data_IF_424102811110
#
_entry.id   IF_424102811110
#
_cell.length_a   1.000
_cell.length_b   1.000
_cell.length_c   1.000
_cell.angle_alpha   90.00
_cell.angle_beta   90.00
_cell.angle_gamma   90.00
#
_symmetry.space_group_name_H-M   'P 1'
#
loop_
_entity.id
_entity.type
_entity.pdbx_description
1 polymer ?
#
# COMPACT_ATOMS: atom_id res chain seq x y z
N UNK A 1 0.48 35.60 12.59
CA UNK A 1 1.17 34.49 11.72
C UNK A 1 1.24 33.41 12.36
N UNK A 2 0.34 32.40 12.29
CA UNK A 2 0.62 30.46 12.76
C UNK A 2 1.92 30.31 12.42
N UNK A 3 2.87 30.23 12.49
CA UNK A 3 4.11 29.35 11.96
C UNK A 3 3.76 27.84 11.36
N UNK A 4 3.60 27.77 10.65
CA UNK A 4 3.43 26.33 9.76
C UNK A 4 4.66 25.12 10.67
N UNK A 5 3.61 24.75 11.63
CA UNK A 5 4.26 23.63 12.23
C UNK A 5 5.64 22.54 11.23
N UNK A 6 6.71 22.63 11.28
CA UNK A 6 8.22 22.03 10.57
C UNK A 6 7.24 20.65 11.18
N UNK A 7 7.83 19.77 10.61
CA UNK A 7 7.93 18.71 10.93
C UNK A 7 9.01 18.31 11.84
N UNK A 8 9.33 17.83 12.92
CA UNK A 8 10.64 17.49 13.61
C UNK A 8 11.48 16.88 12.86
N UNK A 9 13.14 17.55 13.01
CA UNK A 9 13.65 16.65 12.20
C UNK A 9 14.80 16.66 13.61
N UNK A 10 15.81 15.53 13.26
CA UNK A 10 17.06 15.29 13.72
C UNK A 10 18.44 15.55 13.37
N UNK A 11 19.37 16.09 13.62
CA UNK A 11 20.49 16.61 12.85
C UNK A 11 20.88 16.12 11.68
N UNK A 12 20.25 14.81 11.29
CA UNK A 12 20.82 13.75 10.16
C UNK A 12 19.58 14.46 9.11
N UNK A 13 18.84 14.82 9.52
CA UNK A 13 17.33 15.67 9.09
C UNK A 13 16.16 14.66 9.01
N UNK A 14 16.71 13.21 9.40
CA UNK A 14 15.20 11.97 9.66
C UNK A 14 14.42 13.22 10.22
N UNK A 15 12.72 12.96 10.09
CA UNK A 15 11.76 13.06 10.65
C UNK A 15 12.01 12.04 12.07
N UNK A 16 11.82 12.92 13.21
CA UNK A 16 11.01 12.42 14.65
C UNK A 16 9.72 12.13 14.42
N UNK A 17 9.46 10.54 14.63
CA UNK A 17 7.87 10.63 14.10
C UNK A 17 7.14 11.10 15.70
N UNK A 18 5.72 11.89 15.82
CA UNK A 18 5.41 11.79 17.17
C UNK A 18 5.35 10.39 17.52
N UNK A 19 5.06 10.49 19.08
CA UNK A 19 4.77 9.15 19.74
C UNK A 19 2.98 8.57 19.72
N UNK A 20 2.30 9.12 19.33
CA UNK A 20 0.97 8.87 18.76
C UNK A 20 0.94 8.24 17.18
N UNK A 21 2.00 8.83 16.46
CA UNK A 21 2.59 7.75 15.24
C UNK A 21 2.90 6.35 15.30
N UNK A 22 3.91 6.40 16.36
CA UNK A 22 5.23 5.47 16.70
C UNK A 22 3.89 4.07 17.40
N UNK A 23 3.08 4.76 18.38
CA UNK A 23 1.77 3.47 18.85
C UNK A 23 0.81 3.32 17.63
N UNK A 24 0.82 3.96 16.54
CA UNK A 24 -0.40 3.58 15.47
C UNK A 24 0.36 2.57 14.51
N UNK A 25 1.55 2.75 14.31
CA UNK A 25 2.46 1.97 13.24
C UNK A 25 2.89 0.35 14.03
N UNK A 26 3.00 0.44 15.48
CA UNK A 26 3.41 -1.08 16.34
C UNK A 26 1.97 -1.54 16.31
N UNK A 27 1.12 -1.21 16.46
CA UNK A 27 -0.50 -1.81 16.08
C UNK A 27 -1.08 -2.19 14.80
N UNK A 28 -0.67 -1.02 13.72
CA UNK A 28 -0.51 -2.00 12.83
C UNK A 28 -0.13 -3.14 12.17
N UNK A 29 1.46 -3.02 12.69
CA UNK A 29 2.33 -3.74 12.58
C UNK A 29 1.66 -5.13 13.17
N UNK A 30 1.48 -5.15 14.59
CA UNK A 30 0.53 -6.28 15.21
C UNK A 30 -0.55 -7.09 15.09
N UNK A 31 -1.19 -6.04 14.45
CA UNK A 31 -2.63 -6.70 13.48
C UNK A 31 -2.29 -7.53 12.23
N UNK A 32 -1.37 -7.03 11.56
CA UNK A 32 -1.12 -7.24 10.52
C UNK A 32 -0.49 -8.37 10.59
N UNK A 33 0.56 -8.93 11.11
CA UNK A 33 1.54 -9.86 11.47
C UNK A 33 -0.06 -11.03 11.78
N UNK A 34 -0.79 -10.74 13.04
CA UNK A 34 -2.05 -11.60 13.24
C UNK A 34 -3.37 -11.79 12.23
N UNK A 35 -3.16 -11.41 11.20
CA UNK A 35 -4.12 -10.83 10.31
C UNK A 35 -4.45 -12.34 9.40
N UNK A 36 -3.31 -12.76 9.28
CA UNK A 36 -3.06 -14.46 8.67
C UNK A 36 -1.78 -15.33 8.82
N UNK A 37 -1.97 -16.37 8.92
CA UNK A 37 -0.30 -17.60 9.13
C UNK A 37 0.29 -18.14 7.97
N UNK A 38 1.21 -18.22 8.20
CA UNK A 38 2.07 -18.88 7.43
C UNK A 38 1.35 -19.90 6.18
N UNK A 39 0.53 -20.84 6.82
CA UNK A 39 -0.24 -21.76 6.17
C UNK A 39 -1.22 -21.00 5.38
N UNK A 40 -1.98 -19.99 6.12
CA UNK A 40 -3.07 -19.45 5.28
C UNK A 40 -2.79 -18.82 3.87
N UNK A 41 -1.29 -17.77 3.90
CA UNK A 41 -0.61 -17.45 2.96
C UNK A 41 -0.15 -18.36 1.81
N UNK A 42 -0.04 -19.93 2.05
CA UNK A 42 0.55 -20.76 0.88
C UNK A 42 -0.79 -21.31 0.12
N UNK A 43 -1.97 -21.28 0.82
CA UNK A 43 -3.51 -21.72 0.50
C UNK A 43 -4.00 -20.49 -0.59
N UNK A 44 -3.02 -19.50 -0.78
CA UNK A 44 -3.75 -18.49 -1.55
C UNK A 44 -3.76 -18.56 -2.55
N UNK A 45 -3.92 -17.27 -3.13
CA UNK A 45 -4.03 -16.61 -4.86
C UNK A 45 -2.53 -16.43 -5.66
N UNK A 46 -1.37 -17.33 -5.79
CA UNK A 46 0.02 -16.75 -6.50
C UNK A 46 -0.15 -15.64 -7.18
N UNK A 47 -1.58 -15.66 -8.21
CA UNK A 47 -1.81 -14.23 -8.92
C UNK A 47 -1.74 -12.67 -8.05
N UNK A 48 -1.95 -13.41 -6.67
CA UNK A 48 -2.21 -12.01 -5.72
C UNK A 48 -1.75 -11.90 -4.83
N UNK A 49 -0.57 -13.09 -4.43
CA UNK A 49 -0.10 -13.54 -2.96
C UNK A 49 0.31 -12.29 -2.32
N UNK A 50 -0.27 -12.92 -0.70
CA UNK A 50 -0.21 -12.40 0.56
C UNK A 50 -1.11 -10.80 0.25
N UNK A 51 -2.37 -11.30 -0.66
CA UNK A 51 -3.22 -9.98 -0.53
C UNK A 51 -4.91 -11.42 0.48
N UNK A 52 -4.85 -9.99 1.17
CA UNK A 52 -6.96 -10.20 1.54
C UNK A 52 -7.32 -9.08 0.93
N UNK A 53 -9.48 -9.48 0.94
CA UNK A 53 -10.63 -8.27 0.17
C UNK A 53 -10.38 -8.25 1.71
N UNK A 54 -10.43 -6.70 2.31
CA UNK A 54 -11.06 -6.35 3.42
C UNK A 54 -13.05 -5.68 2.69
N UNK A 55 -13.64 -6.35 3.44
CA UNK A 55 -15.58 -5.87 3.53
C UNK A 55 -15.65 -4.71 4.14
N UNK A 56 -16.00 -3.70 3.86
CA UNK A 56 -16.79 -2.63 4.62
C UNK A 56 -18.01 -2.33 3.87
N UNK A 57 -18.67 -1.35 4.33
CA UNK A 57 -19.82 -0.55 3.65
C UNK A 57 -19.15 0.87 4.04
N UNK A 58 -19.50 1.23 2.19
CA UNK A 58 -18.60 2.22 2.16
C UNK A 58 -19.49 3.40 1.43
N UNK A 59 -19.59 4.80 1.86
CA UNK A 59 -20.29 5.89 1.02
C UNK A 59 -19.52 6.80 0.03
N UNK A 60 -19.73 6.79 -1.72
CA UNK A 60 -18.73 7.86 -1.88
C UNK A 60 -18.54 9.33 -1.57
N UNK A 61 -17.34 9.93 -1.10
CA UNK A 61 -17.31 11.27 -0.91
C UNK A 61 -17.48 12.34 -2.19
N UNK A 62 -18.23 13.14 -2.14
CA UNK A 62 -17.87 14.46 -2.97
C UNK A 62 -16.88 14.71 -2.67
N UNK A 63 -15.52 14.70 -3.87
CA UNK A 63 -14.40 15.54 -4.06
C UNK A 63 -13.90 16.69 -3.90
N UNK A 64 -15.35 17.41 -4.27
CA UNK A 64 -15.29 18.84 -3.79
C UNK A 64 -15.85 18.90 -2.58
N UNK A 65 -16.02 18.25 -1.65
CA UNK A 65 -16.33 18.76 -0.18
C UNK A 65 -15.39 19.19 0.46
N UNK A 66 -15.52 20.12 1.26
CA UNK A 66 -14.36 20.28 2.91
C UNK A 66 -13.91 19.87 3.51
N UNK A 67 -14.59 18.43 3.33
CA UNK A 67 -14.21 17.14 4.22
C UNK A 67 -13.25 16.26 3.46
N UNK A 68 -13.45 16.17 1.89
CA UNK A 68 -12.50 15.80 1.44
C UNK A 68 -11.01 16.27 1.13
N UNK A 69 -11.07 17.82 0.89
CA UNK A 69 -10.11 18.68 0.90
C UNK A 69 -9.47 18.57 2.70
N UNK A 70 -10.05 18.16 3.48
CA UNK A 70 -9.65 18.44 4.79
C UNK A 70 -8.78 17.14 4.67
N UNK A 71 -9.04 15.88 4.32
CA UNK A 71 -9.22 14.55 4.43
C UNK A 71 -7.24 14.41 3.34
N UNK A 72 -7.26 15.08 2.71
CA UNK A 72 -6.02 15.43 1.34
C UNK A 72 -5.01 16.18 2.39
N UNK A 73 -5.33 17.22 2.73
CA UNK A 73 -4.91 18.28 3.59
C UNK A 73 -4.02 17.30 4.81
N UNK A 74 -4.26 16.60 5.86
CA UNK A 74 -3.78 15.49 6.73
C UNK A 74 -3.10 14.88 6.14
N UNK A 75 -3.65 14.47 5.12
CA UNK A 75 -2.61 13.21 4.44
C UNK A 75 -0.89 13.37 4.34
N UNK A 76 -1.20 14.69 3.54
CA UNK A 76 0.18 15.34 3.25
C UNK A 76 0.92 15.55 4.58
N UNK A 77 0.48 15.70 5.75
CA UNK A 77 1.76 15.62 7.22
C UNK A 77 1.30 14.68 7.68
N UNK A 78 0.67 13.40 7.38
CA UNK A 78 0.33 12.38 8.18
C UNK A 78 1.70 11.32 7.32
N UNK A 79 1.60 11.57 5.92
CA UNK A 79 2.47 10.75 5.43
C UNK A 79 3.51 10.51 5.82
N UNK A 80 4.74 11.36 5.66
CA UNK A 80 5.57 11.62 6.12
C UNK A 80 6.28 11.38 7.71
N UNK A 81 5.21 11.52 8.48
CA UNK A 81 5.49 10.68 9.65
C UNK A 81 5.47 8.97 9.64
N UNK A 82 3.90 8.39 8.91
CA UNK A 82 3.99 7.27 8.74
C UNK A 82 5.48 6.57 8.31
N UNK A 83 5.67 7.16 7.00
CA UNK A 83 7.25 6.32 6.51
C UNK A 83 8.29 6.67 7.43
N UNK A 84 8.28 7.36 8.38
CA UNK A 84 9.20 7.70 9.00
C UNK A 84 9.14 6.95 10.15
N UNK A 85 8.11 6.69 10.85
CA UNK A 85 7.92 6.04 12.08
C UNK A 85 7.64 4.17 11.78
N UNK A 86 7.46 3.99 10.19
CA UNK A 86 7.92 2.65 9.72
C UNK A 86 9.10 2.46 9.77
N UNK A 87 9.83 3.06 9.31
CA UNK A 87 11.38 3.11 8.86
C UNK A 87 12.26 3.04 10.01
N UNK A 88 11.66 3.53 10.93
CA UNK A 88 12.50 3.12 12.88
C UNK A 88 11.82 2.14 13.48
N UNK A 89 10.58 1.69 12.94
CA UNK A 89 10.31 0.62 13.95
C UNK A 89 10.95 -0.68 13.62
N UNK A 90 11.43 -1.07 14.53
CA UNK A 90 12.43 -2.49 14.42
C UNK A 90 11.72 -3.46 13.66
N UNK A 91 10.66 -4.05 13.34
CA UNK A 91 10.19 -5.02 12.75
C UNK A 91 9.88 -4.06 11.19
N UNK A 92 9.29 -2.64 11.06
CA UNK A 92 9.02 -1.79 10.06
C UNK A 92 10.40 -1.74 9.46
N UNK A 93 11.57 -1.85 9.97
CA UNK A 93 13.39 -1.18 9.29
C UNK A 93 13.17 -2.47 8.56
N UNK A 94 13.17 -3.80 9.12
CA UNK A 94 13.66 -4.90 8.48
C UNK A 94 12.58 -5.30 7.06
N UNK A 95 11.37 -5.12 7.54
CA UNK A 95 10.53 -5.38 6.25
C UNK A 95 11.13 -4.27 5.23
N UNK A 96 11.15 -2.94 5.26
CA UNK A 96 11.88 -1.94 4.66
C UNK A 96 13.30 -2.04 3.73
N UNK A 97 13.90 -2.98 4.63
CA UNK A 97 15.14 -3.30 3.98
C UNK A 97 14.79 -4.22 2.53
N UNK A 98 14.16 -5.09 3.05
CA UNK A 98 13.86 -6.54 2.60
C UNK A 98 12.81 -5.68 0.93
N UNK A 99 12.22 -4.88 1.62
CA UNK A 99 11.28 -4.58 0.47
C UNK A 99 11.85 -3.26 -1.16
N UNK A 100 12.63 -2.41 0.09
CA UNK A 100 13.12 -1.26 -0.62
C UNK A 100 14.72 -1.12 -0.29
N UNK A 101 15.17 -1.40 0.10
CA UNK A 101 16.76 -1.31 0.44
C UNK A 101 17.53 -0.36 1.40
N UNK A 102 18.17 -0.16 1.35
CA UNK A 102 18.73 0.97 2.69
C UNK A 102 18.13 2.17 2.05
N UNK A 103 19.32 2.76 0.60
CA UNK A 103 18.34 3.46 -0.12
C UNK A 103 17.29 4.02 0.18
N UNK A 104 16.44 2.79 -0.61
CA UNK A 104 14.64 3.44 0.41
C UNK A 104 14.54 3.77 1.32
N UNK A 105 14.90 2.84 2.40
CA UNK A 105 14.89 2.97 3.97
C UNK A 105 15.51 4.39 4.34
N UNK A 106 16.06 4.91 3.86
CA UNK A 106 17.16 6.43 4.05
C UNK A 106 15.89 7.70 3.75
N UNK A 107 15.42 7.26 2.62
CA UNK A 107 14.37 7.96 1.87
C UNK A 107 13.31 8.18 2.57
N UNK A 108 12.48 6.98 3.32
CA UNK A 108 11.48 6.86 4.60
C UNK A 108 11.72 7.42 5.74
N UNK A 109 12.96 7.30 6.45
CA UNK A 109 13.36 8.13 7.76
C UNK A 109 13.45 9.45 7.10
N UNK A 110 13.12 10.30 5.80
CA UNK A 110 12.81 11.65 5.32
C UNK A 110 11.50 12.10 5.02
N UNK A 111 10.64 11.22 5.06
CA UNK A 111 9.66 11.12 4.80
C UNK A 111 9.12 10.70 3.42
N UNK A 112 10.06 10.63 2.57
CA UNK A 112 9.83 10.18 1.32
C UNK A 112 9.70 9.23 1.19
N UNK A 113 8.95 9.29 -0.18
CA UNK A 113 8.63 7.22 -1.05
C UNK A 113 9.99 7.06 -1.72
N UNK A 114 9.71 5.84 -1.48
CA UNK A 114 11.49 5.61 -2.46
C UNK A 114 11.01 5.46 -3.60
N UNK A 115 12.28 6.30 -4.43
CA UNK A 115 12.13 6.28 -5.85
C UNK A 115 12.99 5.38 -6.38
N UNK A 116 12.60 4.59 -7.72
CA UNK A 116 13.27 3.46 -8.12
C UNK A 116 14.29 4.14 -8.91
N UNK A 117 15.44 3.95 -8.98
CA UNK A 117 16.46 4.40 -9.49
C UNK A 117 17.82 3.56 -9.15
N UNK A 118 17.65 2.31 -9.29
CA UNK A 118 19.30 1.61 -9.25
C UNK A 118 19.74 0.57 -10.25
N UNK A 119 18.65 1.32 -11.32
CA UNK A 119 19.26 0.60 -12.76
C UNK A 119 18.66 -1.05 -13.09
N UNK A 120 19.34 -1.47 -14.05
CA UNK A 120 19.49 -2.94 -14.12
C UNK A 120 20.76 -3.79 -14.00
N UNK A 121 20.78 -4.98 -13.52
CA UNK A 121 21.83 -5.74 -13.98
C UNK A 121 21.69 -6.44 -14.56
N UNK A 122 23.21 -6.54 -15.66
CA UNK A 122 23.08 -7.84 -16.22
C UNK A 122 23.45 -8.89 -15.11
N UNK A 123 22.72 -10.51 -14.74
CA UNK A 123 23.10 -11.27 -14.12
C UNK A 123 24.06 -12.01 -14.83
N UNK A 124 24.57 -13.03 -13.62
CA UNK A 124 25.71 -14.58 -14.56
C UNK A 124 25.32 -15.27 -15.46
N UNK A 125 23.95 -15.34 -15.38
CA UNK A 125 22.91 -15.90 -16.76
C UNK A 125 22.70 -14.70 -18.12
N UNK A 126 23.44 -13.87 -18.09
CA UNK A 126 23.45 -12.43 -19.28
C UNK A 126 22.14 -11.90 -19.27
N UNK A 127 20.70 -11.88 -18.07
CA UNK A 127 19.44 -11.78 -18.11
C UNK A 127 19.41 -10.42 -17.43
N UNK A 128 18.70 -9.26 -18.29
CA UNK A 128 18.61 -7.60 -17.05
C UNK A 128 17.68 -8.02 -16.18
N UNK A 129 18.07 -8.01 -14.88
CA UNK A 129 17.03 -7.99 -13.97
C UNK A 129 17.07 -6.60 -13.22
N UNK A 130 16.09 -6.63 -12.31
CA UNK A 130 15.99 -5.21 -11.58
C UNK A 130 16.78 -5.17 -10.26
N UNK A 131 17.76 -4.19 -11.09
CA UNK A 131 18.98 -3.92 -9.31
C UNK A 131 18.56 -3.93 -8.04
N UNK A 132 17.45 -3.22 -7.72
CA UNK A 132 16.52 -3.66 -6.56
C UNK A 132 16.84 -5.27 -6.02
N UNK A 133 16.98 -5.77 -6.89
CA UNK A 133 16.79 -7.46 -6.45
C UNK A 133 18.42 -8.03 -6.16
N UNK A 134 19.65 -7.38 -6.37
CA UNK A 134 21.18 -8.01 -6.39
C UNK A 134 21.77 -7.14 -5.61
N UNK A 135 22.04 -7.46 -4.63
CA UNK A 135 23.03 -7.33 -3.44
C UNK A 135 24.56 -7.64 -3.73
N UNK A 136 25.28 -6.89 -3.78
CA UNK A 136 26.96 -6.68 -3.69
C UNK A 136 27.33 -7.26 -5.44
N UNK A 137 26.31 -6.51 -6.65
CA UNK A 137 27.14 -6.51 -7.99
C UNK A 137 27.50 -4.72 -8.26
N UNK A 138 28.93 -4.60 -8.61
CA UNK A 138 29.05 -2.90 -9.54
C UNK A 138 27.84 -2.65 -10.59
N UNK A 139 27.23 -1.39 -10.03
CA UNK A 139 26.23 -0.77 -10.90
C UNK A 139 26.78 -0.40 -12.38
N UNK A 140 25.89 -1.15 -13.03
CA UNK A 140 26.12 -0.26 -14.57
C UNK A 140 25.84 0.84 -14.73
N UNK A 141 26.51 2.06 -15.01
CA UNK A 141 25.77 3.42 -15.08
C UNK A 141 24.63 3.32 -15.94
N UNK A 142 23.75 4.19 -15.37
CA UNK A 142 22.69 4.81 -15.82
C UNK A 142 22.83 5.30 -17.76
N UNK A 143 21.84 4.61 -18.81
CA UNK A 143 22.08 5.74 -20.04
C UNK A 143 21.27 6.82 -19.68
N UNK A 144 21.50 8.24 -20.38
CA UNK A 144 20.83 9.40 -20.15
C UNK A 144 19.13 9.58 -20.14
N UNK A 145 18.88 8.52 -21.21
CA UNK A 145 17.82 8.44 -21.63
C UNK A 145 16.23 8.01 -21.02
N UNK A 146 16.49 7.18 -19.26
CA UNK A 146 15.50 7.09 -18.50
C UNK A 146 15.05 8.47 -18.06
N UNK A 147 14.19 9.02 -18.48
CA UNK A 147 13.56 10.32 -17.78
C UNK A 147 11.96 9.53 -17.08
N UNK A 148 12.14 8.69 -16.98
CA UNK A 148 11.16 8.13 -16.16
C UNK A 148 11.00 7.77 -14.70
N UNK A 149 10.43 8.57 -13.57
CA UNK A 149 10.62 8.53 -12.62
C UNK A 149 10.05 7.73 -11.76
N UNK A 150 10.07 6.12 -11.91
CA UNK A 150 8.93 5.54 -11.43
C UNK A 150 9.64 5.46 -9.69
N UNK A 151 8.82 5.06 -8.94
CA UNK A 151 8.68 5.79 -7.56
C UNK A 151 7.94 4.62 -6.42
N UNK A 152 7.82 4.21 -5.36
CA UNK A 152 6.77 3.86 -4.69
C UNK A 152 5.65 4.50 -4.39
N UNK A 153 4.47 4.10 -4.27
CA UNK A 153 3.38 5.15 -3.73
C UNK A 153 2.72 5.02 -2.64
N UNK A 154 2.34 5.80 -1.29
CA UNK A 154 1.98 5.35 -0.39
C UNK A 154 0.35 5.22 -0.38
N UNK A 155 0.10 4.08 -0.46
CA UNK A 155 -1.54 4.28 -1.20
C UNK A 155 -2.63 3.82 -0.04
N UNK A 156 -3.63 4.49 -0.34
CA UNK A 156 -4.61 4.43 0.78
C UNK A 156 -5.73 2.87 0.27
N UNK A 157 -5.98 1.74 1.26
CA UNK A 157 -6.47 0.45 0.85
C UNK A 157 -7.78 0.62 1.37
N UNK A 158 -8.46 1.20 1.78
CA UNK A 158 -9.88 2.31 1.79
C UNK A 158 -9.60 3.62 1.33
N UNK A 159 -10.00 4.18 0.03
CA UNK A 159 -9.67 5.36 -0.70
C UNK A 159 -10.04 6.73 0.24
N UNK A 160 -9.35 7.56 0.45
CA UNK A 160 -9.88 8.72 0.85
C UNK A 160 -10.89 9.62 0.36
N UNK A 161 -11.66 9.44 -0.85
CA UNK A 161 -13.01 9.58 -1.63
C UNK A 161 -13.97 8.76 -0.94
N UNK A 162 -14.27 7.79 0.07
CA UNK A 162 -15.09 7.06 0.35
C UNK A 162 -15.03 7.00 1.91
N UNK A 163 -16.04 7.04 2.76
CA UNK A 163 -16.09 6.88 3.98
C UNK A 163 -16.99 5.25 4.47
N UNK A 164 -16.02 4.44 5.23
CA UNK A 164 -16.13 3.64 5.64
C UNK A 164 -16.85 3.97 6.91
N UNK A 165 -18.18 2.86 7.37
CA UNK A 165 -18.84 3.08 8.43
C UNK A 165 -17.58 2.62 9.88
N UNK A 166 -16.99 1.64 9.52
CA UNK A 166 -16.28 0.82 10.43
C UNK A 166 -14.79 1.18 10.66
N UNK A 167 -14.23 2.05 9.43
CA UNK A 167 -13.04 1.91 9.63
C UNK A 167 -12.87 3.41 10.56
N UNK A 168 -11.31 3.45 10.79
CA UNK A 168 -11.38 4.61 11.45
C UNK A 168 -10.96 5.44 10.86
N UNK A 169 -10.49 6.78 10.93
CA UNK A 169 -9.75 8.22 10.35
C UNK A 169 -9.31 7.06 8.93
N UNK A 170 -9.68 8.09 7.51
CA UNK A 170 -8.77 7.73 6.06
C UNK A 170 -7.08 7.80 5.88
N UNK A 171 -6.76 8.71 7.19
CA UNK A 171 -5.56 8.71 7.25
C UNK A 171 -4.81 8.01 8.30
N UNK A 172 -5.38 7.20 8.94
CA UNK A 172 -4.90 6.20 9.80
C UNK A 172 -3.56 5.19 9.29
N UNK A 173 -2.77 4.96 10.05
CA UNK A 173 -1.81 4.01 9.35
C UNK A 173 -2.00 3.03 8.74
N UNK A 174 -3.02 2.00 9.54
CA UNK A 174 -3.42 0.97 9.02
C UNK A 174 -4.05 1.12 7.68
N UNK A 175 -4.63 1.93 7.47
CA UNK A 175 -5.36 2.18 6.05
C UNK A 175 -4.08 2.39 5.18
N UNK A 176 -2.94 2.54 5.58
CA UNK A 176 -2.08 2.93 4.84
C UNK A 176 -1.23 1.54 3.99
N UNK A 177 -0.54 1.67 3.29
CA UNK A 177 0.49 0.56 2.61
C UNK A 177 1.47 1.22 1.68
N UNK A 178 2.67 0.75 1.71
CA UNK A 178 3.72 1.24 0.79
C UNK A 178 3.56 0.27 -0.56
N UNK A 179 3.30 0.74 -1.60
CA UNK A 179 3.20 -0.41 -2.90
C UNK A 179 3.79 0.25 -4.04
N UNK A 180 4.45 -0.63 -5.03
CA UNK A 180 5.23 -0.55 -6.15
C UNK A 180 4.19 0.25 -7.13
N UNK A 181 4.52 1.51 -7.86
CA UNK A 181 3.97 1.60 -8.72
C UNK A 181 4.99 1.93 -10.39
N UNK A 182 4.91 1.64 -11.12
CA UNK A 182 5.85 1.87 -12.70
C UNK A 182 5.26 1.99 -13.76
N UNK A 183 5.98 3.06 -14.34
CA UNK A 183 5.44 4.31 -15.86
C UNK A 183 6.52 3.27 -16.51
N UNK A 184 7.85 2.85 -16.43
CA UNK A 184 8.91 2.19 -17.49
C UNK A 184 8.47 1.34 -17.94
N UNK A 185 8.30 -0.07 -17.03
CA UNK A 185 8.28 -1.35 -17.64
C UNK A 185 7.19 -1.87 -18.01
N UNK A 186 6.58 -1.02 -18.66
CA UNK A 186 5.36 -1.83 -19.47
C UNK A 186 3.97 -2.34 -18.92
N UNK A 187 4.18 -1.63 -17.41
CA UNK A 187 3.03 -2.13 -16.33
C UNK A 187 3.41 -3.24 -15.87
N UNK A 188 4.48 -4.15 -16.20
CA UNK A 188 4.62 -5.74 -15.96
C UNK A 188 4.66 -5.81 -13.94
N UNK A 189 5.33 -4.68 -13.28
CA UNK A 189 5.50 -4.84 -11.79
C UNK A 189 5.14 -3.64 -11.92
N UNK A 190 3.66 -3.62 -11.08
CA UNK A 190 2.61 -2.28 -11.14
C UNK A 190 1.82 -2.96 -10.12
N UNK A 191 2.10 -3.59 -8.90
CA UNK A 191 0.91 -3.78 -8.27
C UNK A 191 -0.48 -2.75 -7.93
N UNK A 192 0.27 -1.79 -7.64
CA UNK A 192 -0.63 -0.45 -7.19
C UNK A 192 -1.31 -0.19 -8.99
N UNK A 193 -1.68 0.16 -9.54
CA UNK A 193 -2.55 -0.13 -10.58
C UNK A 193 -3.42 -1.13 -10.99
N UNK A 194 -2.64 -2.17 -10.88
CA UNK A 194 -3.30 -3.53 -11.12
C UNK A 194 -4.40 -3.82 -10.04
N UNK A 195 -4.21 -3.00 -8.86
CA UNK A 195 -5.44 -3.10 -7.63
C UNK A 195 -6.42 -2.03 -8.25
N UNK A 196 -6.10 -0.97 -8.79
CA UNK A 196 -6.81 0.06 -9.16
C UNK A 196 -7.68 -0.23 -9.97
N UNK A 197 -6.94 -0.86 -10.83
CA UNK A 197 -7.94 -1.15 -12.24
C UNK A 197 -8.86 -2.19 -11.80
N UNK A 198 -8.56 -3.14 -11.28
CA UNK A 198 -9.30 -4.58 -11.49
C UNK A 198 -10.14 -4.10 -10.25
N UNK A 199 -10.09 -3.65 -9.15
CA UNK A 199 -10.81 -3.98 -7.86
C UNK A 199 -11.68 -2.67 -7.90
N UNK A 200 -11.08 -1.61 -8.25
CA UNK A 200 -11.29 -0.31 -6.98
C UNK A 200 -11.78 0.37 -8.65
N UNK A 201 -11.71 0.70 -9.42
CA UNK A 201 -12.27 1.64 -10.20
C UNK A 201 -13.64 0.57 -10.39
N UNK A 202 -13.57 -0.18 -11.18
CA UNK A 202 -15.24 -0.97 -11.44
C UNK A 202 -15.91 -0.82 -10.02
N UNK A 203 -16.31 -1.19 -8.84
CA UNK A 203 -16.66 -0.61 -7.73
C UNK A 203 -17.01 0.39 -7.77
N UNK A 204 -16.53 1.51 -7.80
CA UNK A 204 -16.71 2.90 -7.61
C UNK A 204 -17.34 3.30 -8.61
N UNK A 205 -17.15 2.99 -9.90
CA UNK A 205 -17.91 3.95 -11.52
C UNK A 205 -19.38 3.01 -11.11
N UNK A 206 -19.65 4.48 -11.59
CA UNK A 206 -21.46 4.22 -12.22
C UNK A 206 -22.22 4.60 -10.13
N UNK A 207 -21.57 4.43 -9.87
CA UNK A 207 -22.40 4.63 -8.27
C UNK A 207 -22.23 5.63 -7.88
N UNK A 208 -23.53 6.21 -7.36
CA UNK A 208 -23.67 7.57 -6.56
C UNK A 208 -24.47 7.38 -5.34
N UNK A 209 -23.83 7.81 -4.29
CA UNK A 209 -23.99 7.91 -3.00
C UNK A 209 -24.70 7.18 -2.51
N UNK A 210 -25.08 6.03 -2.59
CA UNK A 210 -25.71 5.00 -1.52
C UNK A 210 -24.83 4.23 -0.91
N UNK A 211 -25.45 3.71 0.83
CA UNK A 211 -23.54 3.03 1.12
C UNK A 211 -23.67 1.31 -0.08
N UNK A 212 -22.69 0.78 0.09
CA UNK A 212 -22.60 -0.14 -0.99
C UNK A 212 -21.36 -0.97 -0.10
N UNK A 213 -21.43 -2.37 -0.10
CA UNK A 213 -20.48 -3.47 0.02
C UNK A 213 -19.13 -3.03 -0.75
N UNK A 214 -17.78 -2.90 -0.41
CA UNK A 214 -16.57 -2.41 -0.94
C UNK A 214 -15.74 -3.70 -0.28
N UNK A 215 -14.71 -4.07 -1.53
CA UNK A 215 -13.75 -5.28 -1.14
C UNK A 215 -12.77 -4.31 -1.72
N UNK A 216 -11.79 -3.83 -0.50
CA UNK A 216 -10.59 -3.48 -0.69
C UNK A 216 -9.26 -4.69 -0.73
N UNK A 217 -8.42 -4.44 -1.67
CA UNK A 217 -7.48 -4.91 -1.87
C UNK A 217 -6.71 -4.94 -0.21
N UNK A 218 -6.33 -5.38 0.59
CA UNK A 218 -5.38 -5.45 2.18
C UNK A 218 -4.03 -6.44 1.91
N UNK A 219 -3.08 -5.74 1.42
CA UNK A 219 -2.17 -6.72 1.29
C UNK A 219 -1.54 -7.05 3.08
N UNK A 220 -1.11 -8.02 3.38
CA UNK A 220 -0.72 -8.42 4.46
C UNK A 220 1.03 -7.87 4.87
N UNK A 221 1.51 -7.20 4.41
CA UNK A 221 2.63 -6.39 4.96
C UNK A 221 2.31 -5.12 4.44
N UNK A 222 3.25 -3.99 5.14
CA UNK A 222 2.85 -2.52 5.43
C UNK A 222 3.42 -1.80 3.89
N UNK A 223 4.71 -3.08 3.12
CA UNK A 223 5.26 -2.38 2.03
C UNK A 223 4.84 -3.97 0.59
N UNK A 224 4.61 -3.20 -0.28
CA UNK A 224 4.09 -4.78 -1.23
C UNK A 224 4.99 -4.28 -2.47
N UNK A 225 5.38 -5.24 -3.19
CA UNK A 225 5.59 -6.55 -3.03
C UNK A 225 7.14 -6.53 -1.75
N UNK A 226 6.98 -7.29 0.15
CA UNK A 226 7.23 -7.29 0.72
C UNK A 226 8.97 -8.06 0.38
N UNK A 227 9.59 -8.53 -0.31
CA UNK A 227 10.56 -8.99 -0.88
C UNK A 227 11.14 -8.62 -2.57
N UNK A 228 11.35 -8.40 -2.95
CA UNK A 228 12.16 -8.23 -3.98
C UNK A 228 13.18 -9.36 -5.06
N UNK A 229 13.35 -10.34 -4.02
CA UNK A 229 14.30 -11.35 -4.61
C UNK A 229 13.53 -12.83 -3.47
N UNK A 230 13.61 -13.98 -4.46
CA UNK A 230 12.87 -15.08 -3.65
C UNK A 230 13.70 -15.08 -2.26
N UNK A 231 13.00 -16.45 -1.68
CA UNK A 231 13.98 -16.11 -0.18
C UNK A 231 13.06 -17.53 0.24
N UNK A 232 13.61 -18.74 0.45
CA UNK A 232 13.53 -19.70 0.42
C UNK A 232 13.39 -20.74 1.46
N UNK A 233 14.15 -20.14 2.64
CA UNK A 233 14.32 -20.67 4.15
C UNK A 233 14.16 -19.30 4.92
N UNK A 234 14.34 -19.54 6.57
CA UNK A 234 14.42 -18.04 7.18
C UNK A 234 15.91 -18.20 7.06
N UNK A 235 16.25 -18.91 7.13
CA UNK A 235 18.01 -19.02 7.37
C UNK A 235 18.74 -17.90 6.90
N UNK A 236 18.00 -18.42 4.91
CA UNK A 236 18.49 -17.60 4.08
C UNK A 236 17.71 -15.96 4.29
N UNK A 237 16.72 -15.54 5.02
CA UNK A 237 15.95 -14.74 4.87
C UNK A 237 16.69 -13.60 6.65
N UNK A 238 17.12 -14.00 7.41
CA UNK A 238 18.00 -13.43 8.50
C UNK A 238 19.60 -13.51 8.05
N UNK A 239 20.59 -14.15 6.81
CA UNK A 239 21.64 -14.05 6.17
C UNK A 239 22.03 -12.65 5.37
N UNK A 240 20.24 -12.73 4.65
CA UNK A 240 19.73 -11.54 3.80
C UNK A 240 19.31 -10.46 4.77
N UNK A 241 19.21 -10.18 5.30
CA UNK A 241 19.21 -9.28 6.51
C UNK A 241 19.84 -8.65 7.00
N UNK A 242 21.17 -9.62 7.70
CA UNK A 242 22.59 -9.34 8.36
C UNK A 242 23.31 -8.10 7.04
N UNK A 243 23.16 -8.96 6.11
CA UNK A 243 24.03 -8.33 4.82
C UNK A 243 23.43 -6.38 4.51
N UNK A 244 21.81 -6.70 4.56
CA UNK A 244 21.66 -5.40 4.39
C UNK A 244 21.94 -4.38 5.90
N UNK A 245 21.52 -4.72 7.21
CA UNK A 245 22.12 -4.14 7.95
C UNK A 245 22.24 -5.34 9.55
N UNK A 246 23.56 -5.63 9.93
CA UNK A 246 23.68 -6.34 10.98
C UNK A 246 23.08 -6.19 12.41
N UNK A 247 22.28 -4.85 12.29
CA UNK A 247 21.33 -4.81 13.99
C UNK A 247 20.38 -5.45 13.00
N UNK A 248 19.49 -5.34 12.12
CA UNK A 248 18.39 -5.90 11.89
C UNK A 248 17.76 -7.69 12.30
N UNK A 249 16.71 -7.77 12.21
CA UNK A 249 16.27 -8.70 12.46
C UNK A 249 14.63 -8.89 12.50
N UNK A 250 13.99 -10.23 12.34
CA UNK A 250 12.41 -9.92 11.87
C UNK A 250 11.93 -11.10 13.31
N UNK A 251 10.69 -11.07 13.98
CA UNK A 251 10.21 -12.12 14.67
C UNK A 251 9.71 -13.40 14.37
N UNK A 252 10.15 -14.45 14.97
CA UNK A 252 9.88 -15.65 13.98
C UNK A 252 8.28 -15.78 13.10
N UNK A 253 7.46 -14.74 13.47
CA UNK A 253 6.43 -15.43 12.84
C UNK A 253 6.18 -13.85 11.57
N UNK A 254 6.95 -13.36 11.37
CA UNK A 254 7.39 -12.44 10.45
C UNK A 254 8.27 -13.63 9.09
N UNK A 255 9.39 -13.94 9.56
CA UNK A 255 10.19 -14.52 9.47
C UNK A 255 9.63 -15.58 8.33
N UNK A 256 8.37 -16.66 8.82
CA UNK A 256 7.64 -17.85 8.21
C UNK A 256 6.85 -16.77 7.13
N UNK A 257 5.93 -15.74 7.57
CA UNK A 257 5.49 -15.14 6.39
C UNK A 257 5.94 -14.73 5.34
N UNK A 258 7.22 -13.84 5.37
CA UNK A 258 7.94 -13.70 4.50
C UNK A 258 8.39 -14.97 3.19
N UNK A 259 8.89 -16.18 4.49
CA UNK A 259 8.91 -17.29 3.48
C UNK A 259 7.81 -17.93 2.49
N UNK A 260 7.05 -17.98 2.80
CA UNK A 260 5.63 -18.15 3.07
C UNK A 260 4.94 -17.63 1.21
N UNK A 261 5.08 -16.31 1.84
CA UNK A 261 5.13 -15.36 0.48
C UNK A 261 5.80 -15.57 -0.67
N UNK A 262 6.80 -15.79 -0.34
CA UNK A 262 7.75 -16.13 -1.35
C UNK A 262 7.57 -17.55 -1.87
N UNK A 263 6.97 -18.30 -1.19
CA UNK A 263 6.98 -19.99 -1.86
C UNK A 263 5.94 -19.86 -2.60
N UNK A 264 4.87 -19.08 -1.65
CA UNK A 264 3.63 -18.95 -2.93
C UNK A 264 3.29 -18.10 -4.32
N UNK A 265 4.37 -17.09 -4.69
CA UNK A 265 4.78 -16.41 -5.61
C UNK A 265 5.33 -17.42 -6.68
N UNK A 266 6.50 -18.25 -6.00
CA UNK A 266 7.31 -19.15 -7.27
C UNK A 266 8.19 -18.43 -7.74
N UNK A 267 7.99 -17.20 -8.76
CA UNK A 267 8.74 -16.21 -9.62
C UNK A 267 8.69 -14.86 -9.04
N UNK A 268 9.94 -14.13 -8.77
CA UNK A 268 10.19 -12.93 -8.19
C UNK A 268 10.71 -12.22 -9.41
N UNK A 269 11.40 -10.63 -9.52
CA UNK A 269 9.75 -10.16 -8.87
C UNK A 269 8.57 -10.22 -9.40
N UNK A 270 7.93 -9.93 -8.42
CA UNK A 270 6.18 -10.31 -8.79
C UNK A 270 5.91 -9.61 -9.92
N UNK A 271 5.35 -10.22 -10.73
CA UNK A 271 4.54 -9.52 -12.26
C UNK A 271 3.01 -9.95 -12.44
N UNK A 272 2.73 -9.26 -13.15
CA UNK A 272 1.59 -9.03 -13.07
C UNK A 272 1.00 -9.50 -14.61
N UNK A 273 0.31 -10.84 -14.97
CA UNK A 273 -0.24 -11.35 -16.03
C UNK A 273 -0.48 -9.90 -17.13
N UNK A 274 -0.27 -10.50 -18.24
CA UNK A 274 -0.32 -9.65 -19.73
C UNK A 274 -1.67 -9.17 -19.81
N UNK A 275 -2.57 -10.22 -19.62
CA UNK A 275 -4.33 -9.84 -19.73
C UNK A 275 -4.45 -8.52 -19.19
N UNK A 276 -4.09 -8.25 -17.86
CA UNK A 276 -4.45 -7.19 -17.43
C UNK A 276 -3.58 -5.85 -17.70
N UNK A 277 -2.88 -6.09 -18.63
CA UNK A 277 -1.80 -4.67 -18.83
C UNK A 277 -2.92 -3.79 -19.83
N UNK A 278 -3.85 -4.00 -20.54
CA UNK A 278 -5.04 -3.35 -21.28
C UNK A 278 -5.90 -2.06 -20.69
N UNK A 279 -5.95 -3.32 -19.46
CA UNK A 279 -7.63 -2.33 -18.20
C UNK A 279 -6.11 -1.71 -17.69
N UNK A 280 -5.18 -1.52 -17.32
CA UNK A 280 -4.23 -0.53 -16.35
C UNK A 280 -3.86 0.32 -17.13
N UNK A 281 -3.35 0.49 -18.56
CA UNK A 281 -3.13 1.38 -19.60
C UNK A 281 -4.64 2.20 -19.68
N UNK A 282 -5.40 1.43 -19.48
CA UNK A 282 -6.82 2.36 -19.87
C UNK A 282 -6.58 3.16 -18.48
N UNK A 283 -7.16 2.57 -17.21
CA UNK A 283 -7.10 3.30 -15.89
C UNK A 283 -5.98 4.42 -15.95
N UNK A 284 -4.84 4.08 -16.10
CA UNK A 284 -4.01 5.45 -16.32
C UNK A 284 -4.28 6.23 -16.97
N UNK A 285 -4.56 6.15 -17.92
CA UNK A 285 -5.60 7.66 -19.07
C UNK A 285 -6.70 8.27 -18.17
N UNK A 286 -7.03 8.07 -17.34
CA UNK A 286 -7.90 9.16 -16.34
C UNK A 286 -6.83 9.79 -15.60
N UNK A 287 -5.79 9.52 -15.33
CA UNK A 287 -4.78 10.27 -14.63
C UNK A 287 -3.87 11.29 -15.60
N UNK A 288 -4.01 11.13 -16.73
CA UNK A 288 -3.11 11.82 -17.76
C UNK A 288 -3.61 13.60 -17.58
N UNK A 289 -1.98 14.24 -17.94
CA UNK A 289 -2.50 15.63 -17.63
C UNK A 289 -3.08 15.95 -19.57
N UNK A 290 -3.24 15.26 -20.42
CA UNK A 290 -4.20 15.35 -21.79
C UNK A 290 -5.97 15.23 -21.47
N UNK A 291 -5.86 14.43 -20.69
CA UNK A 291 -7.60 14.71 -20.14
C UNK A 291 -8.11 16.28 -18.95
N UNK A 292 -7.83 16.47 -19.44
CA UNK A 292 -8.49 17.24 -18.52
C UNK A 292 -10.45 17.91 -18.78
N UNK A 293 -10.78 18.04 -19.61
CA UNK A 293 -12.04 18.43 -20.13
C UNK A 293 -12.96 17.17 -19.33
N UNK A 294 -13.82 17.64 -18.76
CA UNK A 294 -14.95 16.25 -18.00
C UNK A 294 -15.35 15.16 -18.34
N UNK A 295 -16.03 15.89 -19.45
CA UNK A 295 -16.69 15.09 -20.89
C UNK A 295 -15.97 13.80 -21.18
N UNK A 296 -14.59 13.91 -21.54
CA UNK A 296 -13.77 13.33 -21.71
C UNK A 296 -13.48 12.39 -20.51
N UNK A 297 -12.85 12.87 -19.75
CA UNK A 297 -12.84 12.28 -18.57
C UNK A 297 -13.66 11.57 -17.96
N UNK A 298 -15.37 11.39 -17.84
CA UNK A 298 -15.83 10.19 -17.77
C UNK A 298 -16.06 9.34 -19.04
N UNK A 299 -15.75 10.06 -20.10
CA UNK A 299 -16.07 8.68 -20.94
C UNK A 299 -14.65 7.43 -20.98
N UNK A 300 -13.82 8.09 -20.65
CA UNK A 300 -12.49 6.99 -20.47
C UNK A 300 -12.26 6.46 -18.75
N UNK A 301 -13.39 7.07 -17.91
CA UNK A 301 -13.52 6.18 -16.62
C UNK A 301 -14.40 5.20 -17.17
N UNK A 302 -15.36 5.46 -17.99
CA UNK A 302 -16.33 4.23 -18.29
C UNK A 302 -15.86 3.69 -19.71
N UNK A 303 -15.14 3.93 -20.25
CA UNK A 303 -14.16 2.71 -20.65
C UNK A 303 -13.28 1.99 -20.12
N UNK A 304 -12.21 2.49 -18.96
CA UNK A 304 -11.64 1.95 -18.38
C UNK A 304 -12.45 0.68 -17.21
N UNK A 305 -13.73 1.27 -16.60
CA UNK A 305 -14.42 0.52 -16.14
C UNK A 305 -14.95 -0.94 -16.66
N UNK A 306 -15.75 -0.77 -17.63
CA UNK A 306 -15.92 -1.62 -18.81
C UNK A 306 -14.92 -2.44 -18.54
N UNK A 307 -14.14 -2.28 -19.39
CA UNK A 307 -12.55 -3.11 -19.76
C UNK A 307 -12.67 -4.17 -18.27
N UNK A 308 -11.96 -3.47 -17.47
CA UNK A 308 -12.02 -3.95 -16.15
C UNK A 308 -12.65 -4.80 -15.62
N UNK A 309 -14.06 -4.83 -15.75
CA UNK A 309 -15.46 -5.07 -15.01
C UNK A 309 -15.32 -6.99 -15.37
N UNK A 310 -15.10 -6.78 -16.49
CA UNK A 310 -14.84 -8.70 -17.00
C UNK A 310 -13.69 -9.09 -16.24
N UNK A 311 -12.38 -8.31 -15.72
CA UNK A 311 -11.65 -8.96 -15.20
C UNK A 311 -11.72 -8.73 -13.70
N UNK A 312 -12.64 -7.88 -13.44
CA UNK A 312 -13.00 -7.66 -11.80
C UNK A 312 -14.00 -8.81 -10.99
N UNK A 313 -14.95 -9.49 -12.07
CA UNK A 313 -15.41 -11.21 -11.72
C UNK A 313 -14.95 -12.02 -11.50
N UNK A 314 -13.80 -12.25 -12.07
CA UNK A 314 -12.73 -13.37 -11.51
C UNK A 314 -12.61 -13.35 -10.44
N UNK A 315 -12.45 -11.89 -9.55
CA UNK A 315 -11.07 -11.69 -8.17
C UNK A 315 -12.53 -11.54 -7.27
N UNK A 316 -13.39 -10.85 -7.52
CA UNK A 316 -14.73 -9.93 -6.59
C UNK A 316 -15.97 -10.99 -6.25
N UNK A 317 -16.08 -11.39 -4.89
CA UNK A 317 -17.13 -12.52 -4.55
C UNK A 317 -18.45 -12.09 -4.97
N UNK A 318 -19.20 -13.28 -4.49
CA UNK A 318 -21.03 -13.17 -4.79
C UNK A 318 -21.35 -11.43 -3.63
N UNK A 319 -22.11 -10.82 -4.17
CA UNK A 319 -22.73 -9.84 -4.04
C UNK A 319 -21.99 -8.43 -3.47
N UNK A 320 -20.21 -8.26 -4.29
CA UNK A 320 -20.00 -7.47 -4.89
C UNK A 320 -20.54 -6.40 -5.67
N UNK A 321 -20.24 -5.53 -5.65
CA UNK A 321 -21.06 -3.82 -7.35
C UNK A 321 -19.61 -4.02 -8.36
N UNK A 322 -20.35 -4.27 -9.49
CA UNK A 322 -19.02 -4.17 -10.67
C UNK A 322 -19.98 -2.98 -11.23
N UNK A 323 -19.41 -1.77 -11.41
CA UNK A 323 -19.95 -1.05 -12.57
C UNK A 323 -21.57 -0.89 -12.25
N UNK A 324 -22.09 -0.28 -11.36
CA UNK A 324 -23.61 -0.44 -10.46
C UNK A 324 -24.47 -1.91 -10.78
N UNK A 325 -23.54 -2.69 -11.12
CA UNK A 325 -24.25 -3.89 -11.18
C UNK A 325 -23.67 -4.86 -10.04
N UNK A 326 -24.74 -5.95 -8.72
CA UNK A 326 -24.58 -6.10 -8.42
C UNK A 326 -24.60 -7.88 -8.52
N UNK A 327 -23.46 -8.46 -8.10
CA UNK A 327 -22.83 -9.85 -8.68
C UNK A 327 -24.13 -10.52 -7.95
N UNK A 328 -24.68 -12.06 -8.50
CA UNK A 328 -25.26 -12.89 -8.00
C UNK A 328 -25.23 -13.50 -6.90
N UNK A 329 -26.14 -14.00 -5.86
CA UNK A 329 -25.37 -14.84 -4.70
C UNK A 329 -24.85 -15.87 -5.67
N UNK A 330 -25.17 -16.74 -6.12
CA UNK A 330 -24.53 -17.58 -7.18
C UNK A 330 -22.85 -17.77 -7.68
N UNK A 331 -22.57 -16.68 -7.99
CA UNK A 331 -21.51 -16.32 -8.50
C UNK A 331 -20.54 -17.09 -7.55
N UNK A 332 -19.54 -17.12 -8.13
CA UNK A 332 -18.07 -17.68 -7.74
C UNK A 332 -17.02 -17.42 -8.61
N UNK A 333 -16.29 -16.64 -7.86
CA UNK A 333 -14.89 -15.98 -8.54
C UNK A 333 -14.27 -16.84 -8.99
N UNK A 334 -13.39 -17.05 -10.36
CA UNK A 334 -12.40 -17.84 -10.51
C UNK A 334 -11.15 -17.71 -9.34
N UNK A 335 -10.55 -16.45 -8.70
CA UNK A 335 -9.84 -16.57 -7.60
C UNK A 335 -9.93 -16.34 -6.04
N UNK A 336 -10.07 -17.16 -5.49
CA UNK A 336 -10.40 -17.07 -3.92
C UNK A 336 -9.80 -16.38 -2.94
N UNK A 337 -10.15 -14.84 -2.97
CA UNK A 337 -9.08 -14.57 -1.59
C UNK A 337 -9.87 -14.13 -0.93
N UNK A 338 -9.41 -14.46 0.55
CA UNK A 338 -9.88 -14.19 1.89
C UNK A 338 -10.63 -13.07 2.00
N UNK A 339 -11.69 -13.00 2.51
CA UNK A 339 -12.50 -11.88 3.15
C UNK A 339 -11.99 -11.79 4.23
N UNK A 340 -11.86 -10.81 4.99
CA UNK A 340 -11.54 -10.31 6.37
C UNK A 340 -13.18 -9.09 6.35
N UNK A 341 -14.01 -9.71 7.40
CA UNK A 341 -14.85 -8.72 8.16
C UNK A 341 -14.49 -7.22 8.79
N UNK A 342 -14.33 -5.92 8.53
CA UNK A 342 -13.84 -4.80 8.93
C UNK A 342 -14.52 -4.75 10.76
N UNK A 343 -15.32 -5.78 10.89
CA UNK A 343 -16.03 -5.81 12.50
C UNK A 343 -15.46 -6.60 13.20
N UNK A 344 -14.78 -7.78 12.50
CA UNK A 344 -14.20 -8.80 13.12
C UNK A 344 -12.82 -9.28 13.64
N UNK A 345 -12.07 -8.03 12.92
CA UNK A 345 -10.77 -8.63 13.23
C UNK A 345 -9.65 -7.23 13.96
N UNK A 346 -9.80 -6.27 13.65
CA UNK A 346 -9.29 -4.98 14.34
C UNK A 346 -9.70 -4.58 15.34
N UNK A 347 -9.25 -5.08 16.44
CA UNK A 347 -9.79 -3.80 18.21
C UNK A 347 -9.23 -3.03 17.94
N UNK A 348 -9.99 -2.03 17.23
CA UNK A 348 -9.57 -0.85 17.63
C UNK A 348 -9.93 0.06 18.67
N UNK A 349 -10.13 -0.52 19.46
CA UNK A 349 -10.57 -0.73 20.98
C UNK A 349 -9.03 0.71 21.55
N UNK A 350 -9.58 1.52 22.11
CA UNK A 350 -8.38 2.71 22.05
C UNK A 350 -7.75 3.27 21.55
N UNK A 351 -7.94 4.15 20.46
CA UNK A 351 -7.59 5.46 19.79
C UNK A 351 -8.54 6.39 20.20
N UNK A 352 -9.81 6.37 20.22
CA UNK A 352 -10.89 7.36 20.55
C UNK A 352 -10.28 7.91 22.19
N UNK A 353 -9.11 8.16 22.77
CA UNK A 353 -9.11 8.90 23.87
C UNK A 353 -9.59 10.21 23.50
N UNK A 354 -10.95 10.51 24.46
CA UNK A 354 -11.70 11.62 24.81
C UNK A 354 -10.24 12.69 24.89
N UNK A 355 -9.91 13.30 23.86
CA UNK A 355 -8.59 14.35 23.70
C UNK A 355 -9.15 15.70 22.47
N UNK A 356 -10.20 15.66 22.49
CA UNK A 356 -11.02 17.05 21.42
C UNK A 356 -11.29 17.90 22.21
N UNK A 357 -11.71 17.51 24.11
CA UNK A 357 -11.76 18.75 25.46
C UNK A 357 -10.41 19.29 26.11
N UNK A 358 -9.52 19.79 25.99
CA UNK A 358 -8.82 19.97 26.43
C UNK A 358 -7.89 21.34 26.24
N UNK A 359 -9.00 22.71 25.65
CA UNK A 359 -8.75 23.96 25.45
C UNK A 359 -9.31 24.56 27.60
N UNK A 360 -9.64 23.74 28.10
CA UNK A 360 -9.96 24.04 29.57
C UNK A 360 -8.58 23.21 30.85
N UNK A 361 -8.15 22.37 30.09
CA UNK A 361 -6.93 21.76 31.39
C UNK A 361 -5.23 22.65 31.34
N UNK A 362 -5.34 23.26 30.22
CA UNK A 362 -3.98 24.03 29.71
C UNK A 362 -4.01 25.71 30.88
N UNK A 363 -5.41 26.08 31.32
CA UNK A 363 -5.08 27.37 31.81
C UNK A 363 -4.55 26.85 33.56
N UNK A 364 -5.59 25.60 34.14
CA UNK A 364 -5.09 25.49 35.54
C UNK A 364 -3.52 25.08 35.93
N UNK A 365 -2.52 24.77 34.81
CA UNK A 365 -1.43 24.47 35.05
C UNK A 365 0.07 25.59 34.78
N UNK A 366 -0.60 26.76 34.81
CA UNK A 366 0.07 27.55 34.57
C UNK A 366 -0.31 28.68 36.11
N UNK A 367 -0.75 28.33 37.26
CA UNK A 367 -0.66 29.04 38.80
C UNK A 367 -0.63 28.34 39.30
N UNK A 368 0.36 26.93 39.01
CA UNK A 368 1.20 26.43 40.38
C UNK A 368 2.65 26.18 39.32
N UNK A 369 3.67 26.67 39.17
CA UNK A 369 5.26 26.67 39.18
C UNK A 369 5.61 28.36 39.34
#
# INVERSE_FOLDING_TARGET
>A
MKKKRSLLRDSNGNIIPSKEMVLKVDRMLKNLDGLASPASILQGCPEAPGIVLEKSIVTPLDRESKNYKKIVKEYEKIRPQFLAALASHPVGKSLSLLAVGKEGLELMKKGKVPKKNLGTILDEDGIRRNAIAFYNVKRLRQSRLETIQDSYNCHHIIQKSVLSKNHPSPNDPSNLVLVQTFKSNNNQMNPHHFWHAIFLHPQINGNTQTPQPFYAVRPLFPIYPPIQKPIHSVEQLRKELKILDPQATLPLSWENKIVAFSRLIGEQPYQIDQKYRKAIKLFQKIHSKENKEPSKNLHIRNLAAKEASCFAKDWLPAGAIINGIKLPSNHKPKFILPIIKSENKMKWEVASSRFYTKDNELKNQALYR
#
